data_IF_043015287327
#
_entry.id   IF_043015287327
#
_cell.length_a   1.000
_cell.length_b   1.000
_cell.length_c   1.000
_cell.angle_alpha   90.00
_cell.angle_beta   90.00
_cell.angle_gamma   90.00
#
_symmetry.space_group_name_H-M   'P 1'
#
loop_
_entity.id
_entity.type
_entity.pdbx_description
1 polymer ?
#
# COMPACT_ATOMS: atom_id res chain seq x y z
N UNK A 1 -3.07 -23.95 -9.26
CA UNK A 1 -3.17 -22.26 -8.44
C UNK A 1 -1.75 -21.95 -9.12
N UNK A 2 -1.49 -20.31 -9.63
CA UNK A 2 -0.63 -19.48 -10.06
C UNK A 2 -0.80 -18.79 -9.54
N UNK A 3 0.20 -18.03 -9.21
CA UNK A 3 0.83 -16.63 -8.76
C UNK A 3 1.60 -16.48 -9.22
N UNK A 4 0.72 -14.45 -9.76
CA UNK A 4 1.69 -13.85 -9.98
C UNK A 4 2.09 -13.03 -8.72
N UNK A 5 3.70 -12.99 -9.17
CA UNK A 5 4.55 -11.82 -7.90
C UNK A 5 4.31 -10.93 -8.76
N UNK A 6 4.70 -9.31 -8.84
CA UNK A 6 4.05 -7.94 -9.12
C UNK A 6 5.80 -7.17 -8.65
N UNK A 7 6.50 -7.19 -8.90
CA UNK A 7 7.24 -6.41 -8.60
C UNK A 7 8.16 -4.89 -9.17
N UNK A 8 7.81 -3.92 -8.89
CA UNK A 8 7.60 -2.33 -9.52
C UNK A 8 9.26 -2.01 -9.10
N UNK A 9 10.33 -1.69 -10.04
CA UNK A 9 11.35 -1.06 -9.61
C UNK A 9 11.68 0.19 -10.42
N UNK A 10 12.47 1.40 -9.72
CA UNK A 10 13.01 2.43 -9.69
C UNK A 10 14.28 2.51 -9.11
N UNK A 11 15.15 2.73 -10.06
CA UNK A 11 16.58 2.95 -9.31
C UNK A 11 16.64 1.88 -8.40
N UNK A 12 16.81 0.89 -8.14
CA UNK A 12 16.66 -0.46 -7.03
C UNK A 12 18.28 -1.29 -7.72
N UNK A 13 19.34 -0.88 -8.41
CA UNK A 13 20.22 -1.69 -8.49
C UNK A 13 21.01 -2.78 -7.54
N UNK A 14 20.89 -1.54 -6.11
CA UNK A 14 21.86 -2.61 -4.90
C UNK A 14 20.63 -3.71 -4.71
N UNK A 15 19.49 -3.60 -4.96
CA UNK A 15 18.51 -4.73 -3.79
C UNK A 15 18.00 -5.55 -4.64
N UNK A 16 17.64 -5.17 -6.21
CA UNK A 16 16.94 -5.80 -6.95
C UNK A 16 16.78 -7.24 -7.50
N UNK A 17 18.43 -7.63 -7.21
CA UNK A 17 19.07 -8.84 -7.31
C UNK A 17 18.30 -9.34 -6.27
N UNK A 18 18.83 -9.04 -5.15
CA UNK A 18 18.41 -9.88 -4.03
C UNK A 18 17.09 -10.63 -3.49
N UNK A 19 16.20 -8.89 -3.96
CA UNK A 19 14.97 -9.42 -4.18
C UNK A 19 13.91 -10.68 -5.36
N UNK A 20 14.84 -10.84 -6.89
CA UNK A 20 14.34 -11.46 -7.33
C UNK A 20 15.05 -12.92 -7.30
N UNK A 21 16.03 -12.94 -6.64
CA UNK A 21 16.57 -14.32 -6.10
C UNK A 21 15.64 -15.13 -4.94
N UNK A 22 15.09 -13.99 -3.91
CA UNK A 22 14.23 -14.53 -2.70
C UNK A 22 12.70 -15.04 -3.62
N UNK A 23 12.11 -14.60 -4.36
CA UNK A 23 10.98 -15.16 -5.41
C UNK A 23 11.38 -16.25 -6.05
N UNK A 24 12.96 -16.88 -6.43
CA UNK A 24 13.26 -17.53 -7.39
C UNK A 24 13.29 -18.95 -6.80
N UNK A 25 13.40 -19.06 -4.90
CA UNK A 25 13.47 -19.73 -4.17
C UNK A 25 12.30 -20.60 -4.02
N UNK A 26 11.61 -20.10 -4.73
CA UNK A 26 10.14 -20.67 -4.84
C UNK A 26 9.55 -21.82 -6.03
N UNK A 27 8.23 -22.64 -5.80
CA UNK A 27 8.30 -23.47 -7.20
C UNK A 27 8.07 -22.59 -8.49
N UNK A 28 8.93 -22.95 -9.21
CA UNK A 28 8.79 -22.09 -10.71
C UNK A 28 7.82 -22.41 -11.41
N UNK A 29 7.53 -23.68 -11.14
CA UNK A 29 6.04 -24.06 -12.27
C UNK A 29 4.65 -23.62 -11.51
N UNK A 30 4.71 -22.62 -10.15
CA UNK A 30 3.37 -21.84 -9.77
C UNK A 30 3.67 -21.11 -9.58
N UNK A 31 4.76 -20.18 -10.19
CA UNK A 31 5.04 -19.09 -9.84
C UNK A 31 5.26 -18.40 -11.57
N UNK A 32 4.64 -17.13 -11.73
CA UNK A 32 5.14 -16.26 -12.25
C UNK A 32 5.62 -15.08 -11.81
N UNK A 33 6.71 -14.31 -12.23
CA UNK A 33 7.72 -12.77 -11.60
C UNK A 33 7.31 -12.03 -12.86
N UNK A 34 6.76 -11.16 -12.73
CA UNK A 34 6.55 -9.57 -13.57
C UNK A 34 7.48 -8.83 -13.05
N UNK A 35 8.42 -8.48 -13.43
CA UNK A 35 9.19 -7.16 -13.27
C UNK A 35 8.87 -5.70 -13.81
N UNK A 36 8.63 -4.98 -13.44
CA UNK A 36 8.19 -3.47 -13.61
C UNK A 36 9.43 -2.94 -13.97
N UNK A 37 10.21 -2.43 -14.68
CA UNK A 37 10.96 -1.01 -14.65
C UNK A 37 10.94 -0.13 -14.61
N UNK A 38 10.28 1.30 -14.49
CA UNK A 38 9.31 2.18 -14.00
C UNK A 38 10.73 2.96 -13.96
N UNK A 39 11.02 3.29 -15.95
CA UNK A 39 12.20 4.54 -16.32
C UNK A 39 13.08 4.59 -15.24
N UNK A 40 14.25 3.18 -14.86
CA UNK A 40 15.14 3.64 -13.82
C UNK A 40 16.33 4.11 -14.91
N UNK A 41 16.63 5.08 -14.72
CA UNK A 41 18.59 5.44 -14.81
C UNK A 41 19.72 5.09 -14.17
N UNK A 42 19.63 4.09 -13.60
CA UNK A 42 20.85 3.11 -12.94
C UNK A 42 20.89 1.96 -13.37
N UNK A 43 21.23 0.70 -13.26
CA UNK A 43 21.57 -0.48 -13.86
C UNK A 43 20.72 -1.51 -13.27
N UNK A 44 19.49 -1.00 -12.73
CA UNK A 44 18.29 -1.23 -12.31
C UNK A 44 17.66 -2.30 -13.28
N UNK A 45 17.66 -1.60 -14.94
CA UNK A 45 17.13 -2.35 -16.36
C UNK A 45 17.44 -3.14 -16.67
N UNK A 46 19.48 -3.35 -16.55
CA UNK A 46 20.21 -4.08 -17.05
C UNK A 46 20.19 -5.40 -16.31
N UNK A 47 20.09 -5.07 -15.04
CA UNK A 47 20.51 -6.44 -14.02
C UNK A 47 18.80 -7.13 -13.96
N UNK A 48 17.65 -6.55 -14.25
CA UNK A 48 16.45 -7.13 -14.83
C UNK A 48 16.46 -8.37 -16.15
N UNK A 49 16.94 -7.88 -17.08
CA UNK A 49 17.24 -8.30 -18.28
C UNK A 49 18.08 -9.29 -18.09
N UNK A 50 19.22 -9.29 -16.75
CA UNK A 50 19.88 -10.65 -17.26
C UNK A 50 19.44 -11.96 -16.13
N UNK A 51 18.17 -11.58 -15.85
CA UNK A 51 17.43 -13.33 -15.39
C UNK A 51 16.74 -14.04 -16.67
N UNK A 52 17.61 -14.72 -17.14
CA UNK A 52 16.79 -15.87 -18.13
C UNK A 52 15.89 -16.71 -17.63
N UNK A 53 15.36 -16.67 -16.97
CA UNK A 53 14.07 -17.95 -16.26
C UNK A 53 13.07 -17.71 -16.71
N UNK A 54 12.72 -18.88 -17.10
CA UNK A 54 11.14 -19.05 -18.42
C UNK A 54 9.96 -18.58 -17.41
N UNK A 55 9.95 -18.37 -15.80
CA UNK A 55 9.16 -17.62 -15.36
C UNK A 55 8.80 -16.68 -14.95
N UNK A 56 9.92 -15.60 -15.63
CA UNK A 56 10.02 -14.26 -15.46
C UNK A 56 9.91 -13.59 -16.44
N UNK A 57 9.10 -12.24 -16.10
CA UNK A 57 8.49 -11.01 -17.52
C UNK A 57 9.18 -10.00 -17.01
N UNK A 58 9.61 -9.58 -17.98
CA UNK A 58 10.20 -7.72 -17.59
C UNK A 58 10.23 -7.34 -18.48
N UNK A 59 9.03 -5.68 -18.53
CA UNK A 59 8.67 -4.63 -18.55
C UNK A 59 9.43 -3.60 -18.14
N UNK A 60 9.46 -3.04 -19.45
CA UNK A 60 10.31 -1.45 -19.88
C UNK A 60 9.31 -0.67 -20.12
N UNK A 61 8.95 0.60 -19.25
CA UNK A 61 7.80 1.55 -19.13
C UNK A 61 8.88 2.59 -18.60
N UNK A 62 8.56 3.93 -19.56
CA UNK A 62 8.98 5.39 -18.77
C UNK A 62 8.28 5.43 -17.69
N UNK A 63 9.37 6.72 -16.61
CA UNK A 63 8.95 6.82 -14.93
C UNK A 63 7.54 7.24 -15.17
N UNK A 64 6.24 6.34 -14.30
CA UNK A 64 5.00 7.19 -13.93
C UNK A 64 4.82 6.87 -12.97
N UNK A 65 5.34 6.63 -12.10
CA UNK A 65 5.61 6.20 -9.95
C UNK A 65 4.74 4.73 -10.03
N UNK A 66 5.16 4.26 -9.26
CA UNK A 66 5.08 2.88 -8.25
C UNK A 66 3.87 2.40 -8.54
N UNK A 67 2.57 3.41 -8.74
CA UNK A 67 0.81 2.72 -8.96
C UNK A 67 1.29 2.81 -10.07
N UNK A 68 1.36 3.41 -11.33
CA UNK A 68 1.63 3.00 -12.76
C UNK A 68 2.14 1.94 -12.58
N UNK A 69 3.10 1.52 -12.37
CA UNK A 69 4.03 0.27 -12.43
C UNK A 69 3.46 -0.68 -11.88
N UNK A 70 2.59 -1.01 -10.74
CA UNK A 70 1.56 -1.98 -10.06
C UNK A 70 0.78 -2.23 -11.14
N UNK A 71 -0.18 -1.13 -11.83
CA UNK A 71 -1.00 -1.48 -12.48
C UNK A 71 -0.44 -2.13 -13.85
N UNK A 72 0.33 -1.75 -14.79
CA UNK A 72 1.30 -2.70 -15.37
C UNK A 72 1.50 -4.17 -15.33
N UNK A 73 1.73 -4.12 -13.67
CA UNK A 73 2.07 -5.67 -13.62
C UNK A 73 0.14 -6.34 -12.97
N UNK A 74 -0.38 -5.95 -12.73
CA UNK A 74 -1.50 -6.08 -12.96
C UNK A 74 -2.24 -6.63 -13.94
N UNK A 75 -2.41 -5.85 -15.05
CA UNK A 75 -2.57 -5.89 -16.74
C UNK A 75 -2.00 -7.01 -16.97
N UNK A 76 -0.40 -7.52 -16.59
CA UNK A 76 0.13 -8.66 -17.58
C UNK A 76 -0.15 -9.82 -16.82
N UNK A 77 -0.55 -9.94 -15.34
CA UNK A 77 -0.96 -10.87 -14.43
C UNK A 77 -1.71 -11.96 -15.00
N UNK A 78 -0.95 -13.09 -14.88
CA UNK A 78 -2.07 -14.52 -15.80
C UNK A 78 -2.22 -15.32 -14.26
N UNK A 79 -1.83 -15.76 -13.26
CA UNK A 79 -1.89 -15.95 -11.69
C UNK A 79 -3.34 -15.74 -11.72
N UNK A 80 -3.93 -17.26 -11.22
CA UNK A 80 -4.97 -17.00 -9.85
C UNK A 80 -4.84 -16.43 -9.09
N UNK A 81 -3.87 -15.81 -8.25
CA UNK A 81 -3.56 -14.85 -7.05
C UNK A 81 -2.76 -14.27 -7.69
N UNK A 82 -2.53 -12.78 -6.91
CA UNK A 82 -1.27 -11.73 -7.57
C UNK A 82 -0.76 -11.49 -5.78
N UNK A 83 0.60 -11.52 -5.77
CA UNK A 83 1.55 -11.02 -4.24
C UNK A 83 2.23 -9.69 -5.00
N UNK A 84 2.04 -8.34 -4.08
CA UNK A 84 3.29 -7.86 -4.51
C UNK A 84 4.50 -7.26 -3.75
N UNK A 85 5.47 -7.44 -4.31
CA UNK A 85 6.95 -7.38 -3.80
C UNK A 85 7.79 -6.30 -3.73
N UNK A 86 8.08 -4.90 -3.40
CA UNK A 86 8.82 -4.08 -3.57
C UNK A 86 10.21 -4.24 -3.80
N UNK A 87 10.68 -3.45 -4.65
CA UNK A 87 12.19 -4.13 -5.39
C UNK A 87 13.32 -4.39 -4.43
N UNK A 88 13.53 -3.45 -3.18
CA UNK A 88 14.53 -3.22 -2.52
C UNK A 88 13.42 -4.26 -1.01
N UNK A 89 12.85 -5.24 -1.19
CA UNK A 89 12.78 -5.86 -0.15
C UNK A 89 12.50 -7.51 -0.70
N UNK A 90 12.35 -8.37 0.10
CA UNK A 90 12.28 -10.10 -0.31
C UNK A 90 11.42 -10.60 0.39
N UNK A 91 10.85 -11.85 0.00
CA UNK A 91 9.95 -13.00 0.72
C UNK A 91 10.87 -13.56 1.44
N UNK A 92 10.53 -13.87 2.53
CA UNK A 92 10.58 -15.53 3.21
C UNK A 92 10.95 -16.98 2.58
N UNK A 93 11.81 -17.55 2.86
CA UNK A 93 12.27 -18.86 2.18
C UNK A 93 10.63 -19.67 2.43
N UNK A 94 10.45 -20.28 1.21
CA UNK A 94 9.36 -21.24 1.51
C UNK A 94 7.94 -20.42 1.53
N UNK A 95 8.07 -19.24 1.01
CA UNK A 95 6.86 -18.44 1.45
C UNK A 95 5.52 -18.61 0.69
N UNK A 96 5.79 -18.47 -0.90
CA UNK A 96 4.72 -18.91 -1.79
C UNK A 96 4.50 -20.14 -1.63
N UNK A 97 5.01 -21.23 -1.29
CA UNK A 97 4.50 -22.95 -1.22
C UNK A 97 3.64 -22.60 0.05
N UNK A 98 4.00 -21.87 1.32
CA UNK A 98 3.19 -22.43 2.60
C UNK A 98 1.94 -21.22 2.16
N UNK A 99 1.83 -19.97 1.47
CA UNK A 99 0.47 -19.52 1.34
C UNK A 99 -0.18 -20.23 0.29
N UNK A 100 0.51 -20.81 -0.37
CA UNK A 100 -0.37 -22.06 -1.52
C UNK A 100 -1.28 -22.92 -0.58
N UNK A 101 -0.57 -23.67 0.16
CA UNK A 101 -1.24 -24.24 1.26
C UNK A 101 -2.60 -23.80 1.90
N UNK A 102 -1.97 -22.31 2.59
CA UNK A 102 -3.65 -21.73 3.21
C UNK A 102 -4.52 -21.56 2.12
N UNK A 103 -3.92 -20.93 1.11
CA UNK A 103 -5.12 -20.59 0.17
C UNK A 103 -5.76 -21.61 -0.41
N UNK A 104 -5.27 -23.15 -0.51
CA UNK A 104 -6.08 -24.63 -0.58
C UNK A 104 -6.90 -25.04 0.18
N UNK A 105 -6.36 -24.86 1.42
CA UNK A 105 -7.13 -25.17 2.83
C UNK A 105 -8.44 -24.26 3.31
N UNK A 106 -8.17 -22.68 3.23
CA UNK A 106 -9.15 -21.75 3.41
C UNK A 106 -9.85 -21.56 2.37
N UNK A 107 -9.73 -21.27 0.91
CA UNK A 107 -10.58 -20.84 -0.03
C UNK A 107 -10.88 -19.31 -0.36
N UNK A 108 -9.85 -19.22 0.63
CA UNK A 108 -9.59 -17.76 0.78
C UNK A 108 -9.16 -16.61 -0.48
N UNK A 109 -10.39 -15.36 -0.57
CA UNK A 109 -9.90 -14.53 -1.57
C UNK A 109 -8.66 -13.82 -1.48
N UNK A 110 -8.27 -13.55 -0.08
CA UNK A 110 -7.29 -12.49 0.33
C UNK A 110 -6.68 -13.67 1.71
N UNK A 111 -5.13 -13.58 1.18
CA UNK A 111 -4.70 -14.05 2.86
C UNK A 111 -3.51 -12.85 3.52
N UNK A 112 -4.02 -12.39 4.18
CA UNK A 112 -3.24 -11.43 5.07
C UNK A 112 -1.99 -12.24 5.96
N UNK A 113 -0.70 -11.39 6.02
CA UNK A 113 0.16 -12.54 6.53
C UNK A 113 1.06 -11.21 7.57
N UNK A 114 2.25 -11.35 8.12
CA UNK A 114 3.04 -10.21 8.95
C UNK A 114 4.55 -9.96 8.18
N UNK A 115 5.36 -9.22 8.59
CA UNK A 115 6.65 -8.78 7.92
C UNK A 115 7.81 -8.93 9.36
N UNK A 116 8.81 -9.72 8.96
CA UNK A 116 9.85 -9.26 9.71
C UNK A 116 10.25 -7.85 9.03
N UNK A 117 11.06 -7.16 10.05
CA UNK A 117 12.42 -6.25 9.43
C UNK A 117 13.70 -6.37 9.55
N UNK A 118 14.37 -5.79 8.66
CA UNK A 118 15.90 -5.65 8.56
C UNK A 118 16.39 -4.59 8.13
N UNK A 119 17.73 -4.24 8.78
CA UNK A 119 18.14 -3.12 8.16
C UNK A 119 19.30 -3.29 7.70
N UNK A 120 19.67 -2.04 6.78
CA UNK A 120 21.21 -2.13 5.94
C UNK A 120 22.25 -1.50 7.15
N UNK A 121 21.87 -0.63 8.11
CA UNK A 121 22.90 0.12 8.61
C UNK A 121 22.21 0.19 10.45
N UNK A 122 22.85 0.06 11.16
CA UNK A 122 22.19 -0.77 12.77
C UNK A 122 22.40 0.60 13.45
N UNK A 123 22.45 1.92 12.97
CA UNK A 123 22.00 3.44 13.16
C UNK A 123 20.24 3.39 12.84
N UNK A 124 19.56 3.12 11.62
CA UNK A 124 18.75 2.92 11.46
C UNK A 124 17.80 2.63 12.04
N UNK A 125 18.40 1.14 13.12
CA UNK A 125 17.47 0.33 14.26
C UNK A 125 17.09 0.83 15.17
N UNK A 126 17.98 2.07 15.86
CA UNK A 126 17.79 2.12 16.57
C UNK A 126 16.93 3.93 16.40
N UNK A 127 16.51 4.29 15.20
CA UNK A 127 15.65 5.44 14.94
C UNK A 127 14.06 5.06 14.45
N UNK A 128 14.42 3.96 13.56
CA UNK A 128 13.27 3.02 13.12
C UNK A 128 12.70 1.72 13.67
N UNK A 129 11.28 2.04 14.36
CA UNK A 129 11.22 0.79 14.67
C UNK A 129 10.08 0.48 14.31
N UNK A 130 9.44 -0.39 13.07
CA UNK A 130 8.29 -0.19 11.92
C UNK A 130 7.73 -1.24 12.31
N UNK A 131 6.35 -1.28 12.91
CA UNK A 131 5.47 -2.91 13.08
C UNK A 131 4.86 -3.22 12.35
N UNK A 132 4.72 -4.63 11.89
CA UNK A 132 4.17 -4.92 11.10
C UNK A 132 3.71 -5.90 11.39
N UNK A 133 3.13 -6.29 12.35
CA UNK A 133 2.84 -7.63 12.62
C UNK A 133 1.26 -7.04 13.53
N UNK A 134 0.54 -8.03 13.60
CA UNK A 134 -0.83 -7.77 13.87
C UNK A 134 -1.20 -8.58 15.35
N UNK A 135 0.18 -8.95 16.05
CA UNK A 135 0.32 -9.50 17.24
C UNK A 135 -0.34 -10.59 17.08
N UNK A 136 -1.21 -11.25 16.49
CA UNK A 136 -1.95 -12.63 16.62
C UNK A 136 -3.28 -12.11 16.47
N UNK A 137 -4.06 -10.60 16.80
CA UNK A 137 -5.39 -10.92 16.56
C UNK A 137 -6.14 -10.85 16.00
N UNK A 138 -5.99 -11.26 14.51
CA UNK A 138 -6.81 -11.68 13.53
C UNK A 138 -6.68 -12.79 13.08
N UNK A 139 -5.30 -13.37 13.53
CA UNK A 139 -4.97 -14.46 13.18
C UNK A 139 -5.74 -16.08 13.16
N UNK A 140 -5.52 -16.83 12.29
CA UNK A 140 -6.34 -18.46 12.33
C UNK A 140 -8.05 -18.16 11.76
N UNK A 141 -8.38 -16.83 11.44
CA UNK A 141 -9.77 -16.59 11.36
C UNK A 141 -10.08 -16.27 9.91
N UNK A 142 -10.78 -17.08 9.85
CA UNK A 142 -11.67 -16.94 8.04
C UNK A 142 -12.66 -15.92 8.31
N UNK A 143 -13.51 -14.85 7.60
CA UNK A 143 -14.29 -13.84 7.38
C UNK A 143 -14.28 -12.96 6.16
N UNK A 144 -15.21 -12.37 6.26
CA UNK A 144 -15.62 -11.55 5.25
C UNK A 144 -14.85 -10.20 5.46
N UNK A 145 -14.72 -9.54 4.29
CA UNK A 145 -13.85 -8.28 3.69
C UNK A 145 -14.47 -6.80 4.80
N UNK A 146 -15.47 -6.92 4.95
CA UNK A 146 -15.98 -5.98 5.71
C UNK A 146 -15.79 -6.47 7.24
N UNK A 147 -15.55 -7.64 7.73
CA UNK A 147 -15.50 -7.65 9.14
C UNK A 147 -14.15 -7.46 9.28
N UNK A 148 -12.96 -8.24 8.33
CA UNK A 148 -11.68 -8.15 8.36
C UNK A 148 -11.50 -6.48 9.04
N UNK A 149 -12.18 -5.45 8.04
CA UNK A 149 -11.75 -4.32 7.99
C UNK A 149 -12.50 -3.27 9.28
N UNK A 150 -13.45 -4.06 9.74
CA UNK A 150 -14.23 -3.53 11.29
C UNK A 150 -13.22 -3.79 11.92
N UNK A 151 -12.81 -5.08 12.26
CA UNK A 151 -11.86 -5.73 13.37
C UNK A 151 -10.60 -4.74 13.20
N UNK A 152 -9.86 -4.46 11.88
CA UNK A 152 -8.92 -4.66 12.13
C UNK A 152 -8.61 -3.07 12.47
N UNK A 153 -9.50 -1.79 11.94
CA UNK A 153 -9.88 -0.21 12.65
C UNK A 153 -9.81 -0.38 14.05
N UNK A 154 -11.15 -1.39 14.49
CA UNK A 154 -11.19 -1.36 16.04
C UNK A 154 -10.00 -1.82 16.74
N UNK A 155 -9.31 -2.86 16.67
CA UNK A 155 -8.06 -3.26 17.15
C UNK A 155 -7.18 -1.95 16.89
N UNK A 156 -6.68 -1.07 15.99
CA UNK A 156 -6.09 -0.11 15.54
C UNK A 156 -4.84 -1.35 14.72
N UNK A 157 -5.39 -1.80 14.19
CA UNK A 157 -3.99 -2.89 13.66
C UNK A 157 -4.70 -2.89 12.17
N UNK A 158 -5.13 -1.72 11.07
CA UNK A 158 -5.18 -1.91 10.12
C UNK A 158 -4.11 -1.40 9.25
N UNK A 159 -3.38 -2.80 8.64
CA UNK A 159 -2.45 -2.20 8.09
C UNK A 159 -2.59 -2.25 6.76
N UNK A 160 -2.37 -1.24 5.73
CA UNK A 160 -2.77 -1.25 4.34
C UNK A 160 -1.46 -1.25 3.36
N UNK A 161 -0.07 -1.89 3.89
CA UNK A 161 0.74 -2.58 2.62
C UNK A 161 0.41 -3.49 1.75
N UNK A 162 0.07 -3.40 0.56
CA UNK A 162 -0.19 -4.42 -0.46
C UNK A 162 0.86 -5.63 -0.48
N UNK A 163 1.96 -5.42 0.34
CA UNK A 163 2.37 -6.48 -0.16
C UNK A 163 2.33 -7.20 1.11
N UNK A 164 1.45 -6.91 2.07
CA UNK A 164 1.62 -7.67 3.23
C UNK A 164 0.25 -8.66 3.22
N UNK A 165 -0.13 -8.66 1.92
CA UNK A 165 -1.25 -9.84 1.42
C UNK A 165 -1.23 -10.05 0.06
N UNK A 166 -1.70 -11.74 0.24
CA UNK A 166 -2.17 -12.17 -1.65
C UNK A 166 -3.38 -12.28 -1.75
N UNK A 167 -3.53 -12.03 -2.74
CA UNK A 167 -4.99 -11.36 -3.36
C UNK A 167 -5.63 -12.38 -4.52
N UNK A 168 -6.59 -12.50 -4.37
CA UNK A 168 -7.14 -13.19 -5.67
C UNK A 168 -7.60 -11.94 -6.75
N UNK A 169 -7.19 -12.77 -8.11
CA UNK A 169 -7.46 -11.23 -9.53
C UNK A 169 -9.02 -11.69 -9.39
N UNK A 170 -9.98 -12.46 -8.77
CA UNK A 170 -11.24 -12.69 -8.66
C UNK A 170 -11.73 -11.16 -7.82
N UNK A 171 -11.01 -11.14 -6.85
CA UNK A 171 -10.86 -9.99 -5.55
C UNK A 171 -10.44 -8.71 -6.42
N UNK A 172 -9.76 -8.33 -6.70
CA UNK A 172 -8.95 -7.57 -7.43
C UNK A 172 -9.42 -6.41 -8.54
N UNK A 173 -10.61 -7.94 -9.47
CA UNK A 173 -11.79 -7.28 -10.15
C UNK A 173 -12.35 -5.62 -9.85
N UNK A 174 -11.59 -5.40 -10.82
CA UNK A 174 -12.21 -3.37 -10.95
C UNK A 174 -11.34 -2.48 -10.06
N UNK A 175 -10.33 -3.09 -9.22
CA UNK A 175 -9.53 -2.49 -8.44
C UNK A 175 -8.13 -1.87 -9.19
N UNK A 176 -7.96 -0.78 -8.88
CA UNK A 176 -6.17 -0.15 -9.37
C UNK A 176 -5.64 0.51 -8.91
N UNK A 177 -4.70 1.01 -8.14
CA UNK A 177 -4.15 2.00 -8.01
C UNK A 177 -3.89 3.46 -8.35
N UNK A 178 -3.94 4.34 -7.26
CA UNK A 178 -4.39 5.77 -7.70
C UNK A 178 -3.19 6.24 -8.42
N UNK A 179 -2.69 6.29 -9.77
CA UNK A 179 -1.81 7.05 -9.89
C UNK A 179 -1.15 8.74 -9.84
N UNK A 180 0.03 8.76 -9.74
CA UNK A 180 0.21 10.73 -9.79
C UNK A 180 0.22 10.82 -7.77
N UNK A 181 -0.46 10.01 -6.92
CA UNK A 181 -0.28 10.22 -5.76
C UNK A 181 0.38 9.43 -4.49
N UNK A 182 1.03 9.92 -3.89
CA UNK A 182 1.44 8.71 -2.46
C UNK A 182 0.66 8.02 -1.73
N UNK A 183 0.82 7.24 -0.94
CA UNK A 183 0.13 6.84 0.49
C UNK A 183 -1.53 6.28 -0.45
N UNK A 184 -1.30 5.75 -1.69
CA UNK A 184 -2.50 5.11 -2.51
C UNK A 184 -2.75 3.57 -2.17
N UNK A 185 -2.03 2.91 -1.60
CA UNK A 185 -2.54 2.08 -0.79
C UNK A 185 -3.58 1.64 0.15
N UNK A 186 -3.53 3.12 0.76
CA UNK A 186 -4.83 3.16 1.70
C UNK A 186 -6.13 3.55 0.97
N UNK A 187 -6.26 3.92 -0.25
CA UNK A 187 -7.29 3.43 -1.02
C UNK A 187 -7.76 2.03 -1.83
N UNK A 188 -6.43 1.68 -2.11
CA UNK A 188 -6.28 0.11 -3.00
C UNK A 188 -6.26 -0.99 -1.80
N UNK A 189 -5.80 -0.94 -0.47
CA UNK A 189 -6.22 -2.43 0.34
C UNK A 189 -7.92 -1.77 0.65
N UNK A 190 -8.25 -0.31 0.89
CA UNK A 190 -9.35 -0.50 1.26
C UNK A 190 -10.74 -0.71 0.32
N UNK A 191 -10.40 -0.50 -0.60
CA UNK A 191 -11.25 -1.17 -2.01
C UNK A 191 -11.23 -2.25 -2.09
N UNK A 192 -10.11 -3.11 -1.83
CA UNK A 192 -9.92 -4.52 -1.74
C UNK A 192 -10.75 -5.48 -0.34
N UNK A 193 -11.22 -4.52 0.31
CA UNK A 193 -11.57 -5.19 1.51
C UNK A 193 -12.66 -4.75 1.61
N UNK A 194 -13.60 -3.41 0.76
CA UNK A 194 -15.37 -2.95 0.89
C UNK A 194 -15.65 -2.92 -0.43
N UNK A 195 -15.25 -3.23 -1.81
CA UNK A 195 -15.51 -2.82 -3.16
C UNK A 195 -16.64 -4.69 -3.57
N UNK A 196 -15.94 -5.61 -3.21
CA UNK A 196 -16.36 -7.01 -3.36
C UNK A 196 -16.94 -7.65 -2.14
N UNK A 197 -17.42 -8.82 -2.60
CA UNK A 197 -17.85 -9.33 -1.51
C UNK A 197 -17.01 -10.37 -1.54
N UNK A 198 -15.65 -10.80 -0.82
CA UNK A 198 -14.62 -11.54 -0.34
C UNK A 198 -14.23 -12.49 1.07
N UNK A 199 -13.74 -13.06 0.77
CA UNK A 199 -13.08 -13.84 1.87
C UNK A 199 -11.79 -13.69 1.96
N UNK A 200 -11.83 -13.01 3.62
CA UNK A 200 -10.49 -12.92 3.54
C UNK A 200 -10.09 -14.11 5.27
N UNK A 201 -8.35 -14.82 5.07
CA UNK A 201 -7.87 -15.52 5.93
C UNK A 201 -6.55 -14.15 6.90
N UNK A 202 -6.66 -14.46 7.86
CA UNK A 202 -5.37 -13.69 8.03
C UNK A 202 -4.25 -14.94 8.73
N UNK A 203 -2.89 -14.91 9.04
CA UNK A 203 -2.01 -15.65 9.26
C UNK A 203 -0.89 -14.53 10.47
N UNK A 204 -0.40 -15.24 11.02
CA UNK A 204 0.36 -14.45 12.01
C UNK A 204 2.37 -14.73 11.32
N UNK A 205 2.34 -15.32 10.77
CA UNK A 205 3.47 -15.56 9.79
C UNK A 205 3.90 -15.04 9.27
N UNK A 206 5.56 -14.42 8.93
CA UNK A 206 6.20 -13.55 8.57
C UNK A 206 6.43 -13.85 7.12
N UNK A 207 5.89 -13.63 6.15
CA UNK A 207 6.27 -13.91 5.07
C UNK A 207 7.27 -13.18 4.13
N UNK A 208 6.98 -11.95 5.00
CA UNK A 208 7.85 -10.61 3.91
C UNK A 208 9.11 -10.50 4.99
N UNK A 209 10.11 -9.58 4.43
CA UNK A 209 11.13 -9.30 5.29
C UNK A 209 11.28 -7.83 4.40
N UNK A 210 10.90 -6.72 4.91
CA UNK A 210 11.01 -5.26 4.99
C UNK A 210 12.48 -5.32 4.98
N UNK A 211 13.43 -4.45 3.81
CA UNK A 211 13.79 -3.73 4.51
C UNK A 211 13.61 -1.91 4.94
N UNK A 212 14.74 -1.59 5.98
CA UNK A 212 14.69 0.06 6.09
C UNK A 212 16.44 0.16 5.78
N UNK A 213 16.55 0.80 5.26
CA UNK A 213 17.14 1.47 4.15
C UNK A 213 17.28 3.34 4.04
N UNK A 214 18.37 3.76 3.74
CA UNK A 214 18.82 5.25 3.72
C UNK A 214 17.96 5.89 2.83
N UNK A 215 17.08 6.89 2.17
CA UNK A 215 16.65 7.37 1.21
C UNK A 215 15.37 6.38 0.59
N UNK A 216 14.71 5.73 1.49
CA UNK A 216 13.45 4.65 1.09
C UNK A 216 12.26 5.91 1.47
N UNK A 217 11.21 5.95 0.86
CA UNK A 217 10.05 6.76 1.39
C UNK A 217 9.58 7.14 3.52
N UNK A 218 10.25 5.79 3.40
CA UNK A 218 9.97 5.66 5.31
C UNK A 218 10.90 6.81 5.63
N UNK A 219 12.34 6.83 5.37
CA UNK A 219 13.24 7.50 5.80
C UNK A 219 13.82 8.66 5.53
N UNK A 220 13.06 9.19 4.80
CA UNK A 220 12.66 10.67 4.49
C UNK A 220 12.15 11.50 5.11
N UNK A 221 12.35 12.82 4.61
CA UNK A 221 11.40 13.75 5.44
C UNK A 221 10.09 13.72 4.87
N UNK A 222 9.03 13.67 5.54
CA UNK A 222 7.82 14.15 4.89
C UNK A 222 7.23 15.31 4.60
N UNK A 223 7.08 15.42 3.44
CA UNK A 223 7.39 16.92 2.28
C UNK A 223 5.60 16.91 1.79
N UNK A 224 5.74 17.95 1.05
CA UNK A 224 4.52 18.54 0.21
C UNK A 224 3.78 17.21 -0.31
N UNK A 225 4.40 16.39 -0.88
CA UNK A 225 3.76 15.17 -1.64
C UNK A 225 3.20 14.34 -0.29
N UNK A 226 3.24 14.19 0.89
CA UNK A 226 2.68 13.12 1.76
C UNK A 226 1.48 13.95 2.28
N UNK A 227 1.61 15.06 2.31
CA UNK A 227 0.36 16.08 2.52
C UNK A 227 -0.55 16.10 2.03
N UNK A 228 -0.27 16.12 0.19
CA UNK A 228 -0.81 16.07 -1.01
C UNK A 228 -1.59 14.51 -1.15
N UNK A 229 -0.57 13.60 -0.33
CA UNK A 229 -1.03 12.14 -0.90
C UNK A 229 -2.32 11.45 0.06
N UNK A 230 -1.86 11.98 1.26
CA UNK A 230 -2.88 11.86 2.52
C UNK A 230 -4.76 12.71 1.70
N UNK A 231 -4.69 13.76 1.50
CA UNK A 231 -5.67 14.93 1.26
C UNK A 231 -6.16 13.69 -0.42
N UNK A 232 -5.45 13.81 -1.13
CA UNK A 232 -6.21 12.98 -2.10
C UNK A 232 -6.63 11.94 -1.92
N UNK A 233 -6.53 10.90 -1.24
CA UNK A 233 -6.76 9.44 -0.61
C UNK A 233 -7.50 9.95 0.31
N UNK A 234 -8.39 10.61 0.86
CA UNK A 234 -9.39 11.52 1.80
C UNK A 234 -10.63 11.75 1.17
N UNK A 235 -10.27 12.66 -0.20
CA UNK A 235 -11.33 13.24 -0.87
C UNK A 235 -11.46 12.03 -1.77
N UNK A 236 -10.76 11.38 -2.09
CA UNK A 236 -10.98 9.96 -3.29
C UNK A 236 -12.20 9.07 -2.48
N UNK A 237 -12.29 8.75 -1.22
CA UNK A 237 -12.68 7.46 -0.17
C UNK A 237 -13.83 8.29 -0.29
N UNK A 238 -13.78 9.48 0.09
CA UNK A 238 -15.16 10.35 0.49
C UNK A 238 -15.95 10.22 -0.62
N UNK A 239 -15.60 10.65 -1.63
CA UNK A 239 -16.53 10.94 -3.17
C UNK A 239 -16.75 9.51 -3.40
N UNK A 240 -16.21 8.63 -3.51
CA UNK A 240 -16.19 6.99 -4.13
C UNK A 240 -16.30 6.63 -2.99
N UNK A 241 -16.68 6.57 -1.94
CA UNK A 241 -17.04 4.85 -0.92
C UNK A 241 -17.07 3.90 -1.77
N UNK A 242 -16.34 2.96 -1.28
CA UNK A 242 -16.56 1.29 -1.70
C UNK A 242 -17.80 0.59 -1.58
N UNK A 243 -18.20 0.15 -2.12
CA UNK A 243 -19.47 -0.77 -2.41
C UNK A 243 -20.23 -1.12 -0.91
N UNK A 244 -19.64 -1.70 -0.05
CA UNK A 244 -19.74 -1.92 1.36
C UNK A 244 -19.16 -1.28 2.24
N UNK A 245 -18.87 -0.15 2.13
CA UNK A 245 -18.89 0.56 3.53
C UNK A 245 -19.59 1.33 4.43
N UNK A 246 -20.88 1.12 3.72
CA UNK A 246 -22.11 1.77 4.83
C UNK A 246 -22.42 0.50 5.52
N UNK A 247 -21.94 -0.65 5.25
CA UNK A 247 -21.75 -1.81 6.14
C UNK A 247 -21.01 -2.00 7.60
N UNK A 248 -20.07 -1.20 7.50
CA UNK A 248 -19.41 -0.55 8.46
C UNK A 248 -19.01 0.84 8.65
N UNK A 249 -20.00 1.60 8.36
CA UNK A 249 -20.18 2.76 8.26
C UNK A 249 -18.70 3.46 9.88
N UNK A 250 -19.09 3.26 10.77
CA UNK A 250 -18.34 3.85 12.30
C UNK A 250 -16.82 3.33 11.61
N UNK A 251 -16.63 2.19 11.48
CA UNK A 251 -15.25 2.09 11.19
C UNK A 251 -14.80 2.62 9.68
N UNK A 252 -14.89 2.80 9.08
CA UNK A 252 -14.76 3.58 8.10
C UNK A 252 -14.89 4.98 8.73
N UNK A 253 -15.81 5.83 8.46
CA UNK A 253 -15.30 6.97 9.47
C UNK A 253 -14.35 7.23 10.60
N UNK A 254 -13.65 6.36 11.30
CA UNK A 254 -12.49 5.85 11.98
C UNK A 254 -11.35 5.85 11.35
N UNK A 255 -11.49 5.49 9.87
CA UNK A 255 -10.35 5.03 9.53
C UNK A 255 -10.15 6.25 8.31
N UNK A 256 -10.77 6.95 7.86
CA UNK A 256 -11.12 8.65 7.14
C UNK A 256 -10.21 9.96 8.38
N UNK A 257 -11.04 9.47 9.56
CA UNK A 257 -10.11 10.42 10.75
C UNK A 257 -9.15 9.92 11.17
N UNK A 258 -8.60 8.59 11.08
CA UNK A 258 -6.94 8.30 10.94
C UNK A 258 -6.03 8.74 10.29
N UNK A 259 -6.74 9.02 8.69
CA UNK A 259 -5.53 9.59 7.86
C UNK A 259 -5.85 11.32 8.06
N UNK A 260 -7.09 12.00 8.27
CA UNK A 260 -7.03 13.11 9.02
C UNK A 260 -5.69 13.27 9.39
N UNK A 261 -5.39 12.42 10.68
CA UNK A 261 -4.69 12.77 11.67
C UNK A 261 -2.96 12.49 10.74
N UNK A 262 -2.97 11.79 10.67
CA UNK A 262 -1.97 11.27 9.45
C UNK A 262 -1.56 12.54 8.72
N UNK A 263 -2.36 13.16 8.40
CA UNK A 263 -2.29 14.32 6.96
C UNK A 263 -1.79 16.11 8.85
N UNK A 264 -2.62 15.85 9.21
CA UNK A 264 -2.19 17.14 10.48
C UNK A 264 -0.92 16.80 11.25
N UNK A 265 -0.21 15.43 11.18
CA UNK A 265 1.01 15.37 11.90
C UNK A 265 1.98 15.86 10.51
N UNK A 266 1.99 15.50 9.36
CA UNK A 266 2.52 16.09 8.60
C UNK A 266 2.99 17.51 8.20
N UNK A 267 1.65 18.16 8.70
CA UNK A 267 1.63 19.86 8.53
C UNK A 267 0.48 20.46 9.52
N UNK A 268 1.56 21.10 10.97
CA UNK A 268 0.93 20.92 12.08
C UNK A 268 0.06 22.10 12.23
N UNK A 269 0.01 23.35 11.13
CA UNK A 269 -0.39 24.85 11.33
C UNK A 269 -2.12 24.81 10.57
N UNK A 270 -2.32 23.48 10.75
CA UNK A 270 -3.65 24.05 9.42
C UNK A 270 -4.94 22.90 10.28
N UNK A 271 -4.96 22.53 11.20
CA UNK A 271 -5.84 20.91 11.56
C UNK A 271 -6.41 21.16 12.69
N UNK A 272 -6.27 21.84 13.65
CA UNK A 272 -7.37 22.28 14.99
C UNK A 272 -8.61 21.68 14.84
N UNK A 273 -9.19 22.63 13.64
CA UNK A 273 -10.84 22.97 13.09
C UNK A 273 -10.90 21.73 12.51
N UNK A 274 -10.87 21.17 11.51
CA UNK A 274 -11.04 20.10 11.10
C UNK A 274 -11.46 18.56 11.82
N UNK A 275 -10.70 18.80 12.86
CA UNK A 275 -11.26 16.91 13.86
C UNK A 275 -11.95 17.44 14.66
N UNK A 276 -12.24 18.24 15.02
CA UNK A 276 -13.43 19.18 15.81
C UNK A 276 -15.00 18.81 15.62
N UNK A 277 -14.65 18.57 13.75
CA UNK A 277 -15.89 18.91 13.14
C UNK A 277 -16.27 17.24 12.82
N UNK A 278 -15.21 16.43 12.46
CA UNK A 278 -15.24 15.14 12.41
C UNK A 278 -15.55 14.28 13.52
N UNK A 279 -15.24 14.95 14.77
CA UNK A 279 -16.26 14.38 16.23
C UNK A 279 -17.12 14.82 16.43
N UNK A 280 -17.73 15.81 16.14
CA UNK A 280 -19.30 16.07 16.16
C UNK A 280 -20.41 15.68 15.70
N UNK A 281 -19.58 14.78 14.42
CA UNK A 281 -21.27 14.70 13.43
C UNK A 281 -20.92 12.71 13.69
N UNK A 282 -21.41 12.07 14.75
CA UNK A 282 -21.22 10.56 14.59
C UNK A 282 -22.18 9.83 13.15
N UNK A 283 -22.91 10.86 12.26
CA UNK A 283 -23.47 10.18 11.60
C UNK A 283 -23.05 11.24 10.34
N UNK A 284 -22.11 10.85 9.78
CA UNK A 284 -21.57 11.18 8.27
C UNK A 284 -22.27 11.52 7.42
N UNK A 285 -23.69 11.95 7.08
CA UNK A 285 -24.26 12.12 5.51
C UNK A 285 -23.98 12.40 4.66
N UNK A 286 -24.48 11.85 3.74
CA UNK A 286 -23.57 12.18 2.50
C UNK A 286 -23.78 14.07 2.05
N UNK A 287 -24.58 14.45 2.41
CA UNK A 287 -24.79 16.00 2.29
C UNK A 287 -23.29 16.75 3.34
N UNK A 288 -23.24 16.45 4.25
CA UNK A 288 -22.09 17.29 5.25
C UNK A 288 -20.53 16.61 4.76
N UNK A 289 -20.33 15.23 4.17
CA UNK A 289 -19.58 15.01 3.54
C UNK A 289 -19.03 16.29 2.44
N UNK A 290 -20.17 16.95 1.80
CA UNK A 290 -19.93 17.49 0.59
C UNK A 290 -19.61 19.08 1.40
N UNK A 291 -19.71 19.31 2.62
CA UNK A 291 -19.16 20.52 3.82
C UNK A 291 -18.37 20.34 3.62
N UNK A 292 -17.50 18.85 4.44
CA UNK A 292 -16.00 18.95 4.84
C UNK A 292 -15.01 19.60 3.46
N UNK A 293 -15.96 18.60 2.11
CA UNK A 293 -14.66 18.96 1.16
C UNK A 293 -15.36 20.41 0.97
N UNK A 294 -15.66 21.36 1.21
CA UNK A 294 -15.76 22.36 0.55
C UNK A 294 -14.90 23.22 1.55
N UNK A 295 -14.98 22.89 3.06
CA UNK A 295 -13.76 23.60 4.12
C UNK A 295 -12.09 22.75 3.73
N UNK A 296 -12.47 21.78 3.66
CA UNK A 296 -10.63 20.97 2.84
C UNK A 296 -10.45 22.38 2.13
N UNK A 297 -11.12 22.29 0.41
CA UNK A 297 -11.04 22.86 -0.38
C UNK A 297 -10.68 24.76 -0.18
N UNK A 298 -11.58 24.67 1.10
CA UNK A 298 -11.67 26.48 1.58
C UNK A 298 -9.73 26.48 2.42
N UNK A 299 -9.64 25.79 2.95
CA UNK A 299 -8.31 25.97 3.41
C UNK A 299 -7.02 25.52 2.22
N UNK A 300 -7.72 24.65 1.90
CA UNK A 300 -6.18 24.72 0.56
C UNK A 300 -6.28 25.90 -0.40
N UNK A 301 -7.37 26.67 -0.61
CA UNK A 301 -7.33 27.76 -0.99
C UNK A 301 -7.32 29.25 -0.45
N UNK A 302 -6.54 29.16 1.27
CA UNK A 302 -6.55 29.83 1.78
C UNK A 302 -5.44 31.03 1.10
N UNK A 303 -5.38 31.98 1.88
CA UNK A 303 -4.44 32.99 1.91
C UNK A 303 -2.74 32.74 2.28
N UNK A 304 -3.28 31.81 3.03
CA UNK A 304 -2.23 31.18 4.76
C UNK A 304 -1.15 30.42 3.62
N UNK A 305 -2.40 29.19 3.06
CA UNK A 305 -1.77 28.05 2.05
C UNK A 305 -1.03 28.47 0.88
N UNK A 306 -1.96 29.30 -0.03
CA UNK A 306 -1.18 30.19 -0.88
C UNK A 306 0.36 30.60 -0.72
N UNK A 307 0.32 31.63 0.29
CA UNK A 307 1.56 32.23 0.59
C UNK A 307 2.42 31.47 0.48
N UNK A 308 2.20 29.94 1.39
CA UNK A 308 3.29 29.19 1.99
C UNK A 308 4.05 27.99 0.35
N UNK A 309 3.02 27.89 -0.67
CA UNK A 309 3.01 26.97 -1.89
C UNK A 309 4.07 27.86 -2.34
N UNK A 310 4.73 28.76 -2.80
CA UNK A 310 6.27 28.92 -3.37
C UNK A 310 7.47 28.64 -2.34
N UNK A 311 7.59 28.93 -1.36
CA UNK A 311 8.58 28.34 -0.10
C UNK A 311 8.50 26.42 -0.66
N UNK A 312 7.04 26.04 -0.59
CA UNK A 312 7.35 24.67 -0.54
C UNK A 312 7.85 24.07 -1.63
N UNK A 313 7.44 24.69 -2.83
CA UNK A 313 8.26 24.30 -4.52
C UNK A 313 9.65 24.61 -4.04
N UNK A 314 9.93 25.34 -3.83
CA UNK A 314 11.45 25.97 -3.37
C UNK A 314 12.13 24.80 -3.03
N UNK A 315 11.19 24.38 -1.91
CA UNK A 315 12.36 23.55 -1.37
C UNK A 315 12.02 22.16 -1.43
N UNK A 316 11.51 21.75 -2.80
CA UNK A 316 11.72 20.36 -3.33
C UNK A 316 12.47 20.55 -4.59
N UNK A 317 12.49 21.96 -4.95
CA UNK A 317 13.67 22.00 -6.11
C UNK A 317 15.12 22.56 -5.81
N UNK A 318 15.11 22.66 -4.51
CA UNK A 318 16.46 22.47 -4.07
C UNK A 318 17.15 20.68 -3.43
N UNK A 319 16.28 20.00 -4.03
CA UNK A 319 16.48 18.50 -3.32
C UNK A 319 16.61 17.11 -4.22
N UNK A 320 16.03 17.74 -5.52
CA UNK A 320 16.16 17.16 -6.72
C UNK A 320 18.06 16.56 -7.23
#
# INVERSE_FOLDING_TARGET
>A
MKISAIVPAFNTEKYIGECVRSLLQNDHEKIEIILINDGSTDKTGTILDSFDVPCIKVIHTENQGQSAARNTGLAAASGDYVIFVDSDDKLADNALDRLTDILKDTQSDVVFFESSVFFDDEKLAERFNPKYERNGLLSNFTCSGTHFFQQAVNLGNYIVSPCLYISSRKALKNIQFKNGIVHEDNIFTTRLLLENDITVHCVNEKFYLRRVRHGSVMTQKKGDEHINGYYNCIIELINHPPANANQVQDEYNKFICHMVDCFKYTNSDIIADLKGELIKHNDIVPGEVAGLKREIDELRNSTSWKMTSPLRRMVTFFKG
#
